data_IF_726282269011
#
_entry.id   IF_726282269011
#
_cell.length_a   1.000
_cell.length_b   1.000
_cell.length_c   1.000
_cell.angle_alpha   90.00
_cell.angle_beta   90.00
_cell.angle_gamma   90.00
#
_symmetry.space_group_name_H-M   'P 1'
#
loop_
_entity.id
_entity.type
_entity.pdbx_description
1 polymer ?
#
# COMPACT_ATOMS: atom_id res chain seq x y z
N UNK A 1 -25.08 -1.07 17.59
CA UNK A 1 -24.58 -2.78 16.93
C UNK A 1 -23.56 -1.98 15.88
N UNK A 2 -23.33 -2.23 14.81
CA UNK A 2 -22.61 -1.70 14.08
C UNK A 2 -21.49 -0.29 14.89
N UNK A 3 -22.05 0.52 14.86
CA UNK A 3 -21.45 1.94 15.96
C UNK A 3 -20.96 1.44 16.81
N UNK A 4 -20.94 0.28 18.07
CA UNK A 4 -20.83 0.14 19.19
C UNK A 4 -19.53 -0.73 19.11
N UNK A 5 -19.18 -1.21 18.07
CA UNK A 5 -17.88 -2.12 17.45
C UNK A 5 -17.05 -1.18 17.06
N UNK A 6 -17.25 -0.11 16.44
CA UNK A 6 -16.29 0.73 15.80
C UNK A 6 -15.77 2.17 16.70
N UNK A 7 -16.66 2.57 17.53
CA UNK A 7 -16.63 3.14 18.32
C UNK A 7 -15.93 3.01 19.76
N UNK A 8 -15.56 1.69 20.12
CA UNK A 8 -14.85 1.01 21.25
C UNK A 8 -13.33 1.30 21.10
N UNK A 9 -12.39 1.59 22.53
CA UNK A 9 -11.04 1.45 22.03
C UNK A 9 -10.60 0.27 21.96
N UNK A 10 -10.29 -0.05 20.89
CA UNK A 10 -9.01 -0.93 20.14
C UNK A 10 -7.72 -0.31 19.97
N UNK A 11 -6.89 -1.54 20.20
CA UNK A 11 -5.15 -1.26 19.46
C UNK A 11 -5.09 -1.05 18.15
N UNK A 12 -6.63 -1.33 17.30
CA UNK A 12 -6.45 -1.41 16.12
C UNK A 12 -7.03 -0.19 15.15
N UNK A 13 -7.61 0.78 16.16
CA UNK A 13 -9.00 1.88 15.99
C UNK A 13 -7.68 3.09 15.70
N UNK A 14 -7.79 4.18 14.85
CA UNK A 14 -7.35 5.03 15.22
C UNK A 14 -7.90 6.51 16.66
N UNK A 15 -7.05 6.66 17.28
CA UNK A 15 -7.72 8.21 18.14
C UNK A 15 -7.20 9.57 17.79
N UNK A 16 -8.24 9.93 17.54
CA UNK A 16 -8.08 11.55 17.08
C UNK A 16 -7.19 12.34 17.98
N UNK A 17 -6.70 13.40 17.70
CA UNK A 17 -5.83 14.23 18.16
C UNK A 17 -6.79 15.21 18.65
N UNK A 18 -6.90 16.42 19.15
CA UNK A 18 -7.40 17.45 19.85
C UNK A 18 -7.85 18.23 18.47
N UNK A 19 -8.88 18.35 18.05
CA UNK A 19 -9.38 19.09 16.74
C UNK A 19 -9.36 18.62 15.44
N UNK A 20 -9.17 17.15 15.51
CA UNK A 20 -9.25 16.10 14.47
C UNK A 20 -11.14 15.51 14.71
N UNK A 21 -12.01 15.11 13.62
CA UNK A 21 -13.06 14.36 13.86
C UNK A 21 -12.80 13.15 14.75
N UNK A 22 -13.93 13.55 15.95
CA UNK A 22 -14.53 12.14 16.76
C UNK A 22 -14.46 11.09 16.54
N UNK A 23 -14.04 9.95 17.60
CA UNK A 23 -14.49 8.47 17.05
C UNK A 23 -15.74 8.62 16.39
N UNK A 24 -16.77 9.22 17.33
CA UNK A 24 -18.41 8.79 16.98
C UNK A 24 -18.54 9.51 15.46
N UNK A 25 -17.87 10.17 14.68
CA UNK A 25 -17.94 11.00 13.64
C UNK A 25 -17.20 9.61 12.55
N UNK A 26 -15.72 9.63 13.02
CA UNK A 26 -15.24 7.94 11.94
C UNK A 26 -16.69 7.09 12.10
N UNK A 27 -16.72 6.92 13.09
CA UNK A 27 -17.48 5.21 13.06
C UNK A 27 -18.73 5.45 12.64
N UNK A 28 -19.06 6.81 11.87
CA UNK A 28 -20.29 6.43 10.58
C UNK A 28 -19.48 5.86 9.12
N UNK A 29 -18.21 5.88 9.16
CA UNK A 29 -17.85 5.05 7.88
C UNK A 29 -17.85 3.61 8.25
N UNK A 30 -18.48 2.79 7.90
CA UNK A 30 -18.60 1.38 7.72
C UNK A 30 -19.15 0.66 7.10
N UNK A 31 -18.86 -0.76 6.21
CA UNK A 31 -19.28 -1.22 5.61
C UNK A 31 -19.83 -2.84 5.57
N UNK A 32 -20.82 -3.73 4.75
CA UNK A 32 -20.59 -4.73 5.37
C UNK A 32 -19.71 -5.80 5.04
N UNK A 33 -18.69 -7.10 5.16
CA UNK A 33 -17.94 -7.64 4.54
C UNK A 33 -18.54 -9.07 3.76
N UNK A 34 -18.46 -9.85 3.04
CA UNK A 34 -18.98 -10.60 2.56
C UNK A 34 -19.26 -11.92 3.41
N UNK A 35 -19.07 -11.66 4.63
CA UNK A 35 -19.34 -12.31 6.00
C UNK A 35 -20.66 -11.87 6.68
N UNK A 36 -20.77 -10.88 6.40
CA UNK A 36 -22.11 -10.45 6.96
C UNK A 36 -21.77 -9.10 8.18
N UNK A 37 -20.12 -9.87 8.57
CA UNK A 37 -20.24 -8.53 9.49
C UNK A 37 -19.64 -7.22 9.25
N UNK A 38 -19.58 -6.16 10.22
CA UNK A 38 -19.78 -4.59 9.81
C UNK A 38 -18.35 -4.43 9.63
N UNK A 39 -17.14 -4.21 8.96
CA UNK A 39 -15.54 -3.51 8.94
C UNK A 39 -15.68 -1.72 8.65
N UNK A 40 -14.75 -1.29 9.37
CA UNK A 40 -14.28 0.16 9.09
C UNK A 40 -14.32 -0.01 7.38
N UNK A 41 -14.45 1.16 6.72
CA UNK A 41 -14.15 1.88 5.40
C UNK A 41 -13.87 2.76 5.42
N UNK A 42 -13.74 3.42 3.73
CA UNK A 42 -13.10 4.45 3.85
C UNK A 42 -13.51 6.20 3.87
N UNK A 43 -12.99 6.91 4.78
CA UNK A 43 -13.24 7.66 4.99
C UNK A 43 -13.10 8.93 3.91
N UNK A 44 -13.67 10.60 3.31
CA UNK A 44 -12.37 11.53 2.86
C UNK A 44 -12.07 11.64 4.24
N UNK A 45 -11.13 12.62 3.69
CA UNK A 45 -9.70 13.20 4.77
C UNK A 45 -10.46 14.06 5.70
N UNK A 46 -11.53 14.79 4.95
CA UNK A 46 -12.54 15.78 5.66
C UNK A 46 -14.30 15.48 5.74
N UNK A 47 -14.76 15.46 7.09
CA UNK A 47 -16.23 14.61 7.26
C UNK A 47 -17.26 16.19 6.49
N UNK A 48 -18.12 15.74 6.16
CA UNK A 48 -19.52 16.72 5.41
C UNK A 48 -19.75 18.12 6.53
N UNK A 49 -19.06 17.31 7.99
CA UNK A 49 -19.73 18.92 9.31
C UNK A 49 -18.29 19.28 9.02
N UNK A 50 -17.14 19.04 8.53
CA UNK A 50 -16.11 20.19 8.33
C UNK A 50 -14.66 19.84 9.18
N UNK A 51 -15.02 18.80 10.53
CA UNK A 51 -13.70 18.01 10.79
C UNK A 51 -12.73 17.43 9.82
N UNK A 52 -11.68 17.43 10.25
CA UNK A 52 -10.47 16.84 10.03
C UNK A 52 -10.24 15.58 10.37
N UNK A 53 -10.07 14.27 9.38
CA UNK A 53 -9.15 13.23 10.04
C UNK A 53 -7.98 13.37 10.61
N UNK A 54 -7.54 14.37 10.12
CA UNK A 54 -5.89 13.64 10.32
C UNK A 54 -5.36 13.02 8.97
N UNK A 55 -5.82 12.23 8.37
CA UNK A 55 -5.69 11.27 7.84
C UNK A 55 -5.80 10.60 6.57
N UNK A 56 -5.72 9.82 5.71
CA UNK A 56 -6.33 9.91 3.92
C UNK A 56 -6.27 8.07 3.99
N UNK A 57 -7.14 7.94 3.25
CA UNK A 57 -7.07 6.55 2.89
C UNK A 57 -7.10 6.38 1.14
N UNK A 58 -6.68 7.31 0.39
CA UNK A 58 -6.51 7.69 -0.82
C UNK A 58 -7.47 7.83 -1.68
N UNK A 59 -7.76 7.48 -2.92
CA UNK A 59 -8.92 7.62 -3.46
C UNK A 59 -10.17 7.60 -3.20
N UNK A 60 -11.37 8.17 -3.37
CA UNK A 60 -12.54 7.84 -3.11
C UNK A 60 -12.92 6.82 -4.01
N UNK A 61 -12.99 5.49 -3.33
CA UNK A 61 -13.95 4.22 -4.27
C UNK A 61 -14.96 4.39 -5.16
N UNK A 62 -15.90 5.65 -5.19
CA UNK A 62 -16.76 5.94 -5.97
C UNK A 62 -16.63 6.58 -7.26
N UNK A 63 -15.33 6.91 -7.53
CA UNK A 63 -15.12 7.41 -8.79
C UNK A 63 -14.09 6.40 -9.79
N UNK A 64 -14.44 4.75 -9.40
CA UNK A 64 -14.23 3.40 -9.93
C UNK A 64 -15.41 3.36 -10.88
N UNK A 65 -15.20 2.66 -12.15
CA UNK A 65 -16.05 2.32 -12.78
C UNK A 65 -16.62 0.76 -12.34
N UNK A 66 -15.72 0.19 -11.28
CA UNK A 66 -16.02 -1.18 -11.04
C UNK A 66 -16.69 -0.66 -9.44
N UNK A 67 -16.91 0.58 -9.06
CA UNK A 67 -17.62 0.32 -7.55
C UNK A 67 -19.21 0.25 -7.39
N UNK A 68 -19.75 0.09 -8.59
CA UNK A 68 -21.22 -0.74 -8.28
C UNK A 68 -20.96 -2.06 -8.41
N UNK A 69 -19.66 -2.62 -8.55
CA UNK A 69 -19.85 -4.64 -8.28
C UNK A 69 -18.94 -4.62 -7.24
N UNK A 70 -17.84 -3.84 -6.99
CA UNK A 70 -17.10 -3.92 -6.06
C UNK A 70 -17.53 -3.24 -4.41
N UNK A 71 -18.37 -2.54 -4.33
CA UNK A 71 -18.39 -1.95 -3.19
C UNK A 71 -17.30 -1.18 -2.59
N UNK A 72 -17.74 -1.06 -1.09
CA UNK A 72 -16.85 -0.18 -0.14
C UNK A 72 -16.02 -0.90 -0.10
N UNK A 73 -15.00 -1.39 0.57
CA UNK A 73 -13.55 -1.95 0.67
C UNK A 73 -13.96 -2.01 2.26
N UNK A 74 -13.85 -3.11 2.75
CA UNK A 74 -13.82 -4.13 3.72
C UNK A 74 -12.78 -3.97 4.79
N UNK A 75 -12.36 -2.90 5.89
CA UNK A 75 -10.86 -3.00 6.17
C UNK A 75 -10.89 -3.52 7.15
N UNK A 76 -9.95 -4.70 7.16
CA UNK A 76 -9.57 -5.85 7.77
C UNK A 76 -9.72 -7.08 8.00
N UNK A 77 -10.51 -7.38 6.97
CA UNK A 77 -11.27 -8.34 6.50
C UNK A 77 -11.00 -9.55 6.85
N UNK A 78 -9.43 -9.42 6.14
CA UNK A 78 -8.68 -11.13 6.06
C UNK A 78 -8.27 -11.26 7.44
N UNK A 79 -7.77 -10.41 8.20
CA UNK A 79 -6.99 -9.93 9.45
C UNK A 79 -8.27 -11.13 10.66
N UNK A 80 -9.59 -10.20 10.62
CA UNK A 80 -10.56 -11.20 10.79
C UNK A 80 -10.74 -12.51 10.59
N UNK A 81 -10.64 -12.64 9.53
CA UNK A 81 -11.10 -14.17 9.15
C UNK A 81 -9.76 -15.47 9.43
N UNK A 82 -8.67 -14.57 9.51
CA UNK A 82 -7.40 -15.44 10.06
C UNK A 82 -7.23 -15.83 11.16
N UNK A 83 -8.09 -14.67 12.16
CA UNK A 83 -8.70 -14.66 13.45
C UNK A 83 -9.44 -15.48 13.93
N UNK A 84 -10.85 -15.74 13.24
CA UNK A 84 -11.71 -16.22 13.52
C UNK A 84 -11.85 -17.91 12.96
N UNK A 85 -10.20 -18.29 12.17
CA UNK A 85 -10.39 -19.38 11.66
C UNK A 85 -9.34 -20.19 12.42
N UNK A 86 -8.65 -19.31 12.97
CA UNK A 86 -7.46 -20.10 14.00
C UNK A 86 -7.67 -19.10 15.49
N UNK A 87 -8.30 -18.94 16.02
CA UNK A 87 -8.39 -18.10 17.15
C UNK A 87 -6.88 -18.14 18.88
N UNK A 88 -6.43 -18.97 18.75
CA UNK A 88 -5.39 -19.59 18.93
C UNK A 88 -4.00 -18.88 18.87
N UNK A 89 -3.89 -18.82 17.33
CA UNK A 89 -3.07 -18.60 16.39
C UNK A 89 -2.53 -17.56 16.08
N UNK A 90 -1.35 -17.10 14.87
CA UNK A 90 -0.98 -15.90 14.39
C UNK A 90 -1.87 -14.97 14.02
N UNK A 91 -2.34 -14.05 14.20
CA UNK A 91 -3.09 -12.75 14.31
C UNK A 91 -2.01 -11.59 13.66
N UNK A 92 -2.91 -10.75 12.71
CA UNK A 92 -2.53 -9.60 11.57
C UNK A 92 -3.17 -8.75 12.40
N UNK A 93 -2.75 -7.92 13.19
CA UNK A 93 -3.02 -6.60 13.71
C UNK A 93 -3.05 -5.23 12.53
N UNK A 94 -3.57 -5.13 11.60
CA UNK A 94 -3.57 -3.32 10.22
C UNK A 94 -4.51 -2.99 11.29
N UNK A 95 -3.22 -1.44 11.10
CA UNK A 95 -3.88 -0.06 11.85
C UNK A 95 -5.03 0.35 10.65
N UNK A 96 -6.32 1.51 11.06
CA UNK A 96 -6.77 1.68 10.43
C UNK A 96 -6.61 2.60 9.56
N UNK A 97 -5.54 3.31 9.95
CA UNK A 97 -4.68 4.96 8.88
C UNK A 97 -3.87 4.30 7.49
N UNK A 98 -3.60 3.03 7.66
CA UNK A 98 -2.59 2.55 7.02
C UNK A 98 -3.54 1.53 5.07
N UNK A 99 -4.95 1.81 5.44
CA UNK A 99 -5.76 1.32 4.31
C UNK A 99 -5.35 2.06 3.59
N UNK A 100 -5.37 2.01 2.17
CA UNK A 100 -5.14 2.90 0.94
C UNK A 100 -6.04 2.50 0.39
N UNK A 101 -6.82 3.63 -0.77
CA UNK A 101 -7.70 2.91 -2.14
C UNK A 101 -7.41 3.43 -2.98
N UNK A 102 -7.13 2.66 -4.22
CA UNK A 102 -6.30 3.12 -5.76
C UNK A 102 -7.97 3.25 -6.88
N UNK A 103 -8.09 4.08 -7.02
CA UNK A 103 -9.62 3.97 -8.42
C UNK A 103 -8.48 4.63 -9.55
N UNK A 104 -8.24 3.51 -10.78
CA UNK A 104 -7.78 3.82 -12.02
C UNK A 104 -8.77 3.30 -12.89
N UNK A 105 -9.68 4.08 -13.78
CA UNK A 105 -10.09 3.50 -14.68
C UNK A 105 -9.45 4.06 -16.02
N UNK A 106 -9.68 3.24 -17.08
CA UNK A 106 -9.71 3.39 -18.98
C UNK A 106 -8.20 3.49 -18.63
N UNK A 107 -7.86 2.68 -18.03
CA UNK A 107 -5.83 2.75 -17.90
C UNK A 107 -5.57 1.49 -19.42
N UNK A 108 -4.98 2.31 -20.50
CA UNK A 108 -4.58 1.29 -21.35
C UNK A 108 -3.52 0.66 -21.32
N UNK A 109 -3.37 -0.58 -21.33
CA UNK A 109 -1.96 -1.30 -21.33
C UNK A 109 -1.71 -1.63 -22.80
N UNK A 110 -0.30 -1.17 -22.38
CA UNK A 110 0.85 -0.99 -24.44
C UNK A 110 1.54 -1.96 -24.15
N UNK A 111 1.60 -2.85 -25.32
CA UNK A 111 2.13 -4.42 -25.69
C UNK A 111 3.68 -3.90 -25.56
N UNK A 112 4.44 -4.48 -25.11
CA UNK A 112 5.97 -4.41 -24.66
C UNK A 112 5.74 -3.78 -23.60
N UNK A 113 4.92 -3.44 -22.63
CA UNK A 113 5.50 -2.82 -21.77
C UNK A 113 5.60 -3.96 -20.38
N UNK A 114 6.82 -2.95 -19.52
CA UNK A 114 7.41 -4.40 -18.52
C UNK A 114 7.20 -3.25 -16.98
N UNK A 115 6.54 -2.17 -17.45
CA UNK A 115 7.30 -1.46 -16.08
C UNK A 115 8.40 -0.61 -15.80
N UNK A 116 9.59 -1.19 -16.31
CA UNK A 116 10.57 -0.93 -15.75
C UNK A 116 11.21 0.85 -16.36
N UNK A 117 10.62 1.19 -17.23
CA UNK A 117 10.32 2.58 -18.01
C UNK A 117 9.87 3.80 -17.00
N UNK A 118 9.95 4.71 -16.19
CA UNK A 118 9.14 5.69 -15.74
C UNK A 118 7.83 5.94 -16.33
N UNK A 119 8.33 6.60 -17.58
CA UNK A 119 6.65 6.88 -18.47
C UNK A 119 6.40 5.31 -19.60
N UNK A 120 4.99 5.79 -19.89
CA UNK A 120 5.06 4.58 -20.19
C UNK A 120 5.48 4.66 -22.08
N UNK A 121 5.35 3.42 -22.62
CA UNK A 121 6.43 3.00 -23.93
C UNK A 121 5.50 3.76 -24.64
N UNK A 122 5.92 3.92 -26.09
CA UNK A 122 4.95 4.21 -27.15
C UNK A 122 4.59 2.80 -28.06
N UNK A 123 3.63 2.82 -28.28
CA UNK A 123 3.03 1.02 -28.97
C UNK A 123 1.50 1.36 -28.92
N UNK A 124 1.03 0.14 -29.75
CA UNK A 124 0.12 -0.72 -29.55
C UNK A 124 -0.78 -1.19 -28.00
N UNK A 125 -2.10 -0.33 -27.95
CA UNK A 125 -2.83 -0.39 -26.69
C UNK A 125 -3.47 -1.70 -27.16
N UNK A 126 -3.10 -2.94 -25.93
CA UNK A 126 -3.89 -4.95 -26.41
C UNK A 126 -5.02 -4.68 -25.35
N UNK A 127 -5.02 -4.13 -24.70
CA UNK A 127 -6.21 -3.77 -23.62
C UNK A 127 -6.66 -2.46 -23.01
N UNK A 128 -7.84 -2.29 -22.36
CA UNK A 128 -7.74 -1.26 -21.11
C UNK A 128 -8.75 -1.53 -20.25
N UNK A 129 -8.05 -1.32 -19.18
CA UNK A 129 -8.12 -1.93 -17.73
C UNK A 129 -8.67 -0.64 -16.57
N UNK A 130 -9.64 -1.28 -15.79
CA UNK A 130 -10.17 -0.90 -14.85
C UNK A 130 -10.17 -1.50 -13.33
N UNK A 131 -8.95 -0.54 -12.40
CA UNK A 131 -8.65 -1.06 -11.19
C UNK A 131 -9.21 -0.37 -9.76
N UNK A 132 -10.00 -0.99 -9.04
CA UNK A 132 -10.07 -0.79 -7.90
C UNK A 132 -9.49 -1.99 -6.76
N UNK A 133 -8.81 -0.63 -6.05
CA UNK A 133 -8.11 -1.81 -4.61
C UNK A 133 -7.94 -1.11 -3.71
N UNK A 134 -8.04 -2.06 -2.83
CA UNK A 134 -7.40 -1.44 -1.16
C UNK A 134 -6.04 -1.86 -0.73
N UNK A 135 -4.88 -1.62 -0.42
CA UNK A 135 -4.04 -2.11 0.27
C UNK A 135 -3.37 -1.76 1.65
N UNK A 136 -3.28 -2.20 2.51
CA UNK A 136 -2.34 -1.46 3.73
C UNK A 136 -0.95 -1.27 3.67
N UNK A 137 -0.52 -0.11 3.80
CA UNK A 137 0.69 0.42 3.59
C UNK A 137 0.86 1.50 4.86
N UNK A 138 1.06 1.18 6.08
CA UNK A 138 1.68 2.33 6.90
C UNK A 138 3.30 2.29 6.77
N UNK A 139 3.33 3.56 6.64
CA UNK A 139 4.63 4.28 6.48
C UNK A 139 4.79 4.99 8.01
N UNK A 140 4.19 5.15 9.00
CA UNK A 140 4.46 5.52 9.88
C UNK A 140 4.54 5.34 11.23
N UNK A 141 4.48 3.58 11.33
CA UNK A 141 4.85 2.99 12.70
C UNK A 141 6.07 1.38 12.36
N UNK A 142 6.54 0.92 13.54
CA UNK A 142 7.39 -0.09 13.14
C UNK A 142 6.91 -1.59 12.49
N UNK A 143 5.72 -1.40 12.12
CA UNK A 143 5.04 -2.39 12.20
C UNK A 143 5.73 -3.54 10.57
N UNK A 144 5.66 -2.44 9.54
CA UNK A 144 6.50 -3.08 8.24
C UNK A 144 7.69 -3.72 8.25
N UNK A 145 8.34 -3.27 9.86
CA UNK A 145 10.09 -3.58 9.63
C UNK A 145 9.67 -5.47 9.78
N UNK A 146 9.01 -5.77 10.37
CA UNK A 146 9.21 -7.61 10.18
C UNK A 146 7.40 -7.99 9.84
N UNK A 147 6.56 -7.26 9.89
CA UNK A 147 5.34 -7.64 9.31
C UNK A 147 5.42 -7.67 7.74
N UNK A 148 5.57 -8.67 7.05
CA UNK A 148 5.06 -8.64 5.53
C UNK A 148 4.19 -8.67 4.98
N UNK A 149 3.23 -9.12 5.67
CA UNK A 149 1.90 -9.58 4.58
C UNK A 149 0.99 -8.90 5.33
N UNK A 150 0.06 -7.92 4.52
CA UNK A 150 -0.44 -6.87 4.10
C UNK A 150 -1.67 -7.14 3.55
N UNK A 151 -3.43 -6.73 4.26
CA UNK A 151 -4.50 -6.54 3.63
C UNK A 151 -4.37 -5.90 1.97
N UNK A 152 -4.55 -7.09 0.64
CA UNK A 152 -5.24 -6.71 -0.15
C UNK A 152 -6.25 -6.71 -0.70
N UNK A 153 -7.16 -5.61 -1.17
CA UNK A 153 -8.45 -6.23 -1.75
C UNK A 153 -8.61 -5.30 -3.01
N UNK A 154 -8.25 -6.58 -4.02
CA UNK A 154 -7.71 -6.29 -5.73
C UNK A 154 -9.06 -6.74 -6.81
N UNK A 155 -10.08 -5.69 -7.42
CA UNK A 155 -10.73 -5.95 -8.35
C UNK A 155 -10.25 -4.93 -9.87
N UNK A 156 -10.19 -5.74 -10.79
CA UNK A 156 -9.68 -5.70 -11.42
C UNK A 156 -10.64 -5.81 -12.65
N UNK A 157 -11.04 -5.49 -14.23
CA UNK A 157 -11.68 -5.82 -15.45
C UNK A 157 -10.75 -5.01 -16.22
N UNK A 158 -10.50 -6.01 -17.31
CA UNK A 158 -9.95 -5.64 -18.56
C UNK A 158 -10.33 -5.94 -19.78
N UNK A 159 -10.59 -4.98 -20.92
CA UNK A 159 -11.36 -5.37 -21.77
C UNK A 159 -10.14 -5.53 -23.31
N UNK A 160 -9.81 -6.54 -23.60
CA UNK A 160 -8.59 -6.72 -24.98
C UNK A 160 -9.18 -6.57 -25.84
N UNK A 161 -8.35 -5.90 -27.07
CA UNK A 161 -8.59 -5.18 -28.08
C UNK A 161 -8.82 -5.97 -29.42
N UNK A 162 -8.15 -7.24 -29.15
CA UNK A 162 -7.72 -8.10 -30.41
C UNK A 162 -8.83 -8.79 -30.61
N UNK A 163 -9.91 -8.94 -29.38
CA UNK A 163 -11.28 -9.68 -29.69
C UNK A 163 -12.78 -8.91 -28.82
N UNK A 164 -12.12 -8.02 -28.25
CA UNK A 164 -13.31 -8.09 -27.23
C UNK A 164 -13.30 -8.78 -25.60
N UNK A 165 -12.41 -9.41 -25.92
CA UNK A 165 -13.34 -10.51 -24.55
C UNK A 165 -12.37 -9.67 -23.55
N UNK A 166 -13.24 -10.07 -22.13
CA UNK A 166 -13.37 -9.26 -21.00
C UNK A 166 -12.85 -10.58 -19.85
N UNK A 167 -11.70 -10.13 -19.23
CA UNK A 167 -10.91 -10.60 -18.02
C UNK A 167 -10.98 -10.10 -16.72
N UNK A 168 -11.62 -10.47 -15.96
CA UNK A 168 -12.02 -9.96 -14.35
C UNK A 168 -11.32 -10.91 -13.22
N UNK A 169 -10.83 -9.91 -12.27
CA UNK A 169 -10.37 -10.58 -10.97
C UNK A 169 -11.33 -10.18 -9.83
N UNK A 170 -11.61 -10.61 -9.01
CA UNK A 170 -12.04 -9.67 -7.62
C UNK A 170 -11.07 -10.73 -6.90
N UNK A 171 -10.03 -10.33 -5.73
CA UNK A 171 -8.99 -11.05 -5.42
C UNK A 171 -8.37 -10.50 -3.78
N UNK A 172 -9.00 -10.85 -2.52
CA UNK A 172 -8.36 -10.42 -1.18
C UNK A 172 -7.82 -11.47 -0.83
N UNK A 173 -6.68 -10.92 -0.10
CA UNK A 173 -5.85 -11.97 0.74
C UNK A 173 -4.96 -11.12 1.36
N UNK A 174 -4.05 -11.12 2.47
CA UNK A 174 -2.83 -10.95 3.16
C UNK A 174 -1.68 -11.15 2.14
N UNK A 175 -1.51 -10.47 1.72
CA UNK A 175 -0.13 -10.69 0.65
C UNK A 175 1.32 -10.58 0.57
N UNK A 176 1.99 -11.51 0.89
CA UNK A 176 3.39 -11.21 1.22
C UNK A 176 4.49 -10.30 0.49
N UNK A 177 4.38 -9.11 1.12
CA UNK A 177 5.72 -8.35 0.18
C UNK A 177 7.16 -8.54 0.59
N UNK A 178 7.71 -10.21 0.10
CA UNK A 178 9.25 -10.03 0.50
C UNK A 178 9.07 -11.63 1.72
N UNK A 179 9.81 -11.42 2.68
CA UNK A 179 10.56 -12.25 3.62
C UNK A 179 10.02 -11.60 4.93
N UNK A 180 9.55 -12.30 6.04
CA UNK A 180 8.78 -11.87 7.25
C UNK A 180 10.29 -11.37 8.01
N UNK A 181 10.07 -10.81 8.84
CA UNK A 181 10.84 -10.43 10.31
C UNK A 181 12.03 -9.25 9.44
N UNK A 182 11.48 -8.63 8.44
CA UNK A 182 12.70 -7.84 8.28
C UNK A 182 12.17 -7.13 7.12
N UNK A 183 13.50 -6.86 5.97
CA UNK A 183 13.13 -5.78 5.04
C UNK A 183 14.19 -5.72 3.98
N UNK A 184 14.39 -4.88 2.62
CA UNK A 184 15.28 -4.87 2.12
C UNK A 184 15.96 -4.02 1.90
N UNK A 185 16.99 -3.35 1.85
CA UNK A 185 17.65 -2.30 1.03
C UNK A 185 16.91 -1.25 -0.13
N UNK A 186 16.78 -0.24 0.43
CA UNK A 186 16.01 0.43 -0.84
C UNK A 186 17.00 1.10 -2.39
N UNK A 187 17.55 1.64 -2.94
CA UNK A 187 18.43 2.78 -4.27
C UNK A 187 19.11 3.12 -3.76
N UNK A 188 19.01 3.63 -2.42
CA UNK A 188 19.62 4.53 -1.74
C UNK A 188 20.47 3.96 -0.26
N UNK A 189 21.88 3.82 0.12
CA UNK A 189 22.97 4.68 -1.09
C UNK A 189 23.51 4.19 -2.10
N UNK A 190 22.62 2.95 -3.05
CA UNK A 190 23.44 2.79 -4.02
C UNK A 190 22.26 1.61 -4.56
N UNK A 191 22.35 0.73 -5.92
CA UNK A 191 21.64 -0.08 -6.55
C UNK A 191 21.51 -0.78 -5.83
N UNK A 192 19.62 -1.70 -5.54
CA UNK A 192 19.03 -2.45 -5.47
C UNK A 192 20.13 -3.62 -5.24
N UNK A 193 20.64 -4.05 -3.86
CA UNK A 193 21.75 -5.25 -4.24
C UNK A 193 21.41 -6.14 -3.19
N UNK A 194 20.13 -6.61 -3.09
CA UNK A 194 19.39 -7.59 -2.54
C UNK A 194 19.56 -7.53 -0.43
N UNK A 195 20.23 -6.35 -0.19
CA UNK A 195 20.80 -6.54 1.37
C UNK A 195 19.40 -6.68 2.05
N UNK A 196 19.36 -7.24 2.84
CA UNK A 196 18.35 -7.95 3.87
C UNK A 196 18.49 -7.24 5.28
N UNK A 197 17.96 -6.31 5.35
CA UNK A 197 17.82 -6.21 7.32
C UNK A 197 17.08 -7.35 8.16
N UNK A 198 17.42 -7.82 8.71
CA UNK A 198 16.91 -9.25 9.77
C UNK A 198 16.21 -7.99 11.05
N UNK A 199 15.31 -7.95 11.57
CA UNK A 199 14.76 -6.74 12.40
C UNK A 199 14.43 -7.55 14.04
N UNK A 200 13.64 -8.93 13.38
CA UNK A 200 13.28 -9.66 14.49
C UNK A 200 12.37 -10.74 13.93
N UNK A 201 11.65 -11.49 14.72
CA UNK A 201 10.93 -12.79 14.57
C UNK A 201 9.56 -12.56 13.10
N UNK A 202 9.15 -13.48 12.79
CA UNK A 202 8.04 -13.03 11.63
C UNK A 202 6.66 -12.53 12.68
N UNK A 203 5.75 -11.71 12.28
CA UNK A 203 4.49 -12.05 12.88
C UNK A 203 3.59 -10.96 11.58
N UNK A 204 2.73 -12.05 11.34
CA UNK A 204 2.79 -13.40 12.40
C UNK A 204 3.18 -14.20 12.30
N UNK A 205 3.57 -15.55 13.61
CA UNK A 205 4.63 -16.57 13.01
C UNK A 205 4.50 -17.12 11.78
N UNK A 206 3.71 -17.40 10.96
CA UNK A 206 3.38 -18.23 10.40
C UNK A 206 3.33 -17.98 8.99
N UNK A 207 3.56 -16.12 9.16
CA UNK A 207 3.88 -15.77 7.64
C UNK A 207 4.44 -16.10 6.63
N UNK A 208 4.08 -15.92 4.95
CA UNK A 208 4.85 -16.74 4.08
C UNK A 208 5.97 -16.61 3.75
N UNK A 209 7.00 -16.78 3.26
CA UNK A 209 8.56 -16.74 3.09
C UNK A 209 9.33 -17.18 2.07
N UNK A 210 8.37 -18.11 1.70
CA UNK A 210 8.44 -18.33 -0.20
C UNK A 210 8.19 -17.41 -1.10
N UNK A 211 8.53 -16.38 -1.03
CA UNK A 211 8.16 -14.98 -2.34
C UNK A 211 9.18 -14.95 -2.71
N UNK A 212 8.87 -14.83 -4.21
CA UNK A 212 10.24 -14.04 -5.38
C UNK A 212 10.57 -12.37 -5.49
N UNK A 213 9.43 -11.63 -4.69
CA UNK A 213 9.35 -10.08 -5.04
C UNK A 213 10.41 -9.71 -3.85
N UNK A 214 11.16 -7.99 -4.54
CA UNK A 214 11.95 -7.51 -4.11
C UNK A 214 11.24 -7.48 -2.58
N UNK A 215 10.09 -7.49 -2.19
CA UNK A 215 9.31 -7.38 -0.78
C UNK A 215 9.23 -6.02 -0.97
N UNK A 216 9.23 -5.58 0.87
CA UNK A 216 9.61 -4.30 1.46
C UNK A 216 10.84 -4.07 1.21
N UNK A 217 10.93 -2.59 0.34
CA UNK A 217 12.53 -1.68 0.85
C UNK A 217 12.04 -0.61 1.46
N UNK A 218 12.91 -0.37 2.40
CA UNK A 218 12.35 0.69 3.58
C UNK A 218 13.89 1.31 3.70
N UNK A 219 13.99 2.49 3.86
CA UNK A 219 14.98 3.32 4.07
C UNK A 219 15.47 2.92 5.05
N UNK A 220 16.37 3.05 5.31
CA UNK A 220 17.91 2.44 6.59
C UNK A 220 19.07 3.88 6.86
N UNK A 221 19.57 4.18 8.06
CA UNK A 221 20.59 4.94 8.51
C UNK A 221 21.65 4.79 7.12
N UNK A 222 21.84 3.97 6.60
CA UNK A 222 23.19 4.25 5.68
C UNK A 222 22.92 5.42 4.68
N UNK A 223 21.32 5.34 4.23
CA UNK A 223 21.26 6.16 3.09
C UNK A 223 21.15 7.86 3.57
N UNK A 224 20.81 7.82 5.07
CA UNK A 224 20.92 9.10 5.85
C UNK A 224 22.41 8.98 5.69
N UNK A 225 23.26 8.12 5.93
CA UNK A 225 25.02 8.66 5.96
C UNK A 225 25.04 9.23 4.62
N UNK A 226 24.89 8.84 3.58
CA UNK A 226 25.33 8.75 2.41
C UNK A 226 25.22 10.13 1.55
N UNK A 227 23.81 10.75 1.97
CA UNK A 227 23.20 12.24 1.95
C UNK A 227 24.00 13.19 2.92
N UNK A 228 24.93 12.61 3.97
CA UNK A 228 25.71 13.83 4.16
C UNK A 228 26.97 13.48 3.96
N UNK A 229 27.51 12.11 3.25
CA UNK A 229 28.56 12.15 2.53
C UNK A 229 28.77 12.98 0.92
N UNK A 230 27.51 13.21 1.35
CA UNK A 230 27.04 13.94 -0.43
C UNK A 230 27.37 13.28 -1.28
N UNK A 231 27.03 11.25 -1.13
CA UNK A 231 26.99 10.84 -2.78
C UNK A 231 26.29 11.30 -3.32
N UNK A 232 26.33 10.68 -4.51
CA UNK A 232 25.42 10.61 -5.85
C UNK A 232 24.80 9.51 -6.34
N UNK A 233 23.91 9.72 -7.13
CA UNK A 233 23.03 8.63 -8.18
C UNK A 233 23.06 9.00 -9.44
N UNK A 234 22.42 8.47 -10.41
CA UNK A 234 22.14 8.37 -11.68
C UNK A 234 21.26 8.89 -11.79
N UNK A 235 20.43 9.79 -12.18
CA UNK A 235 18.55 10.09 -12.31
C UNK A 235 18.47 10.13 -13.60
N UNK A 236 17.51 8.67 -14.31
CA UNK A 236 16.96 8.93 -15.52
C UNK A 236 16.46 9.66 -15.79
N UNK A 237 15.79 10.58 -15.41
CA UNK A 237 15.02 11.84 -15.87
C UNK A 237 15.55 12.57 -16.54
N UNK A 238 16.89 12.91 -15.53
CA UNK A 238 17.42 14.23 -16.41
C UNK A 238 18.73 13.59 -16.77
N UNK A 239 19.55 11.92 -16.71
CA UNK A 239 20.21 11.68 -17.69
C UNK A 239 21.51 11.85 -16.83
N UNK A 240 21.85 12.15 -15.64
CA UNK A 240 22.92 12.55 -14.99
C UNK A 240 22.99 12.71 -13.52
N UNK A 241 24.35 12.53 -13.07
CA UNK A 241 24.66 12.14 -11.33
C UNK A 241 24.45 13.20 -10.30
N UNK A 242 23.09 12.83 -10.04
CA UNK A 242 22.60 13.67 -9.03
C UNK A 242 23.07 13.46 -7.60
N UNK A 243 23.43 13.99 -6.43
CA UNK A 243 23.68 14.17 -4.93
C UNK A 243 22.10 13.74 -4.18
N UNK A 244 22.54 12.24 -4.08
CA UNK A 244 21.33 12.10 -2.92
C UNK A 244 20.56 12.93 -1.68
N UNK A 245 19.43 12.95 -1.62
CA UNK A 245 19.01 14.07 -1.05
C UNK A 245 17.17 13.33 -0.37
N UNK A 246 16.47 14.18 0.71
CA UNK A 246 15.33 14.07 0.94
C UNK A 246 14.03 13.55 0.13
N UNK A 247 14.12 13.30 -1.36
CA UNK A 247 13.43 12.51 -1.90
C UNK A 247 13.76 11.18 -2.30
N UNK A 248 15.38 10.75 -1.83
CA UNK A 248 15.67 9.56 -1.79
C UNK A 248 15.66 8.56 -0.62
N UNK A 249 14.43 9.20 0.80
CA UNK A 249 14.17 8.51 2.00
C UNK A 249 12.59 8.18 1.42
N UNK A 250 12.32 6.95 0.51
CA UNK A 250 10.99 6.24 -0.07
C UNK A 250 11.34 4.73 0.72
N UNK A 251 10.24 4.92 0.41
CA UNK A 251 9.67 2.97 0.44
C UNK A 251 9.03 2.61 -0.99
N UNK A 252 9.56 1.09 -1.23
CA UNK A 252 9.04 0.60 -2.08
C UNK A 252 8.50 -1.14 -1.23
N UNK A 253 7.11 -1.40 -1.96
CA UNK A 253 6.78 -2.10 -1.48
C UNK A 253 6.13 -3.37 -2.41
N UNK A 254 6.72 -4.12 -2.91
CA UNK A 254 6.65 -5.15 -3.96
C UNK A 254 6.01 -6.39 -3.44
N UNK A 255 4.80 -6.97 -4.70
CA UNK A 255 4.67 -8.48 -4.29
C UNK A 255 4.39 -9.03 -5.67
N UNK A 256 4.36 -10.55 -4.98
CA UNK A 256 3.90 -11.30 -6.11
C UNK A 256 3.12 -12.16 -5.93
N UNK A 257 1.97 -12.15 -6.42
CA UNK A 257 0.74 -13.12 -5.97
C UNK A 257 0.42 -14.13 -6.94
N UNK A 258 0.60 -15.29 -7.05
CA UNK A 258 -0.10 -16.32 -8.03
C UNK A 258 -0.97 -17.48 -7.53
N UNK A 259 -1.98 -17.65 -7.87
CA UNK A 259 -3.11 -18.56 -8.01
C UNK A 259 -2.80 -19.78 -8.69
N UNK A 260 -2.47 -20.85 -9.02
CA UNK A 260 -2.17 -21.48 -10.00
C UNK A 260 -2.83 -23.01 -9.55
N UNK A 261 -3.82 -23.27 -10.36
CA UNK A 261 -4.57 -24.91 -10.38
C UNK A 261 -4.65 -25.36 -12.10
N UNK A 262 -4.95 -26.46 -12.28
CA UNK A 262 -5.57 -27.49 -13.25
C UNK A 262 -6.02 -26.37 -14.39
N UNK A 263 -7.07 -25.75 -13.81
CA UNK A 263 -8.36 -24.48 -14.30
C UNK A 263 -8.00 -23.08 -14.39
N UNK A 264 -7.16 -22.99 -13.56
CA UNK A 264 -6.87 -21.46 -13.12
C UNK A 264 -5.97 -21.54 -13.10
N UNK A 265 -5.21 -20.12 -13.66
CA UNK A 265 -3.74 -19.35 -13.62
C UNK A 265 -3.80 -17.95 -13.53
N UNK A 266 -3.50 -17.05 -12.45
CA UNK A 266 -3.97 -15.92 -12.07
C UNK A 266 -2.20 -15.74 -11.44
N UNK A 267 -1.65 -14.67 -12.06
CA UNK A 267 -0.85 -13.66 -11.48
C UNK A 267 -0.94 -12.19 -11.22
N UNK A 268 -0.71 -11.29 -10.11
CA UNK A 268 -0.52 -9.66 -10.13
C UNK A 268 1.01 -9.66 -8.98
N UNK A 269 1.64 -8.60 -10.05
CA UNK A 269 3.01 -8.18 -9.43
C UNK A 269 3.17 -6.75 -9.00
N UNK A 270 2.12 -6.29 -7.99
CA UNK A 270 1.59 -5.01 -7.53
C UNK A 270 3.12 -4.89 -6.64
N UNK A 271 3.09 -3.11 -7.06
CA UNK A 271 4.41 -2.14 -6.78
C UNK A 271 3.57 -0.78 -5.97
N UNK A 272 3.66 -0.78 -4.53
CA UNK A 272 3.29 0.19 -4.18
C UNK A 272 4.78 1.23 -3.70
N UNK A 273 4.53 2.17 -3.60
CA UNK A 273 5.56 3.20 -3.71
C UNK A 273 5.06 4.60 -2.75
N UNK A 274 6.00 4.74 -1.75
CA UNK A 274 5.73 6.16 -0.88
C UNK A 274 7.05 6.71 -1.39
N UNK A 275 6.76 8.40 -1.26
CA UNK A 275 7.90 9.43 -1.63
C UNK A 275 8.53 10.06 -0.92
N UNK A 276 7.24 10.24 0.19
CA UNK A 276 7.59 10.95 1.50
C UNK A 276 6.99 10.07 2.74
N UNK A 277 7.61 9.05 3.13
CA UNK A 277 7.33 8.36 4.29
C UNK A 277 7.83 9.05 5.34
N UNK A 278 6.82 8.76 6.63
CA UNK A 278 7.60 9.25 7.24
C UNK A 278 8.28 9.34 8.67
N UNK A 279 9.29 7.92 8.15
CA UNK A 279 10.06 7.31 8.89
C UNK A 279 11.21 6.67 8.08
N UNK A 280 11.71 6.53 8.41
CA UNK A 280 12.88 5.86 8.33
C UNK A 280 13.44 4.34 9.32
N UNK A 281 14.37 3.61 9.03
CA UNK A 281 14.64 2.34 10.21
C UNK A 281 15.79 2.89 10.46
N UNK A 282 16.58 2.75 12.07
CA UNK A 282 17.35 3.20 12.48
C UNK A 282 17.80 2.39 13.88
N UNK A 283 17.92 0.95 13.62
CA UNK A 283 18.13 0.02 15.10
C UNK A 283 18.84 0.85 15.88
N UNK A 284 19.49 2.22 16.17
CA UNK A 284 20.16 2.88 17.33
C UNK A 284 19.13 3.56 18.16
N UNK A 285 18.01 4.47 17.48
CA UNK A 285 16.85 4.52 18.03
C UNK A 285 15.59 3.60 18.81
N UNK A 286 14.68 3.84 19.79
CA UNK A 286 13.50 3.36 20.37
C UNK A 286 12.67 2.59 19.20
N UNK A 287 12.45 1.48 19.32
CA UNK A 287 11.36 0.66 18.37
C UNK A 287 11.94 0.52 17.06
N UNK A 288 13.20 0.57 17.00
CA UNK A 288 14.31 1.13 15.68
C UNK A 288 13.51 1.82 14.96
N UNK A 289 12.89 3.05 14.81
CA UNK A 289 12.24 4.02 14.25
C UNK A 289 13.03 5.22 14.50
N UNK A 290 13.40 5.84 13.27
CA UNK A 290 13.84 7.18 13.38
C UNK A 290 12.18 8.43 12.46
N UNK A 291 12.41 9.41 12.69
CA UNK A 291 11.12 10.41 11.69
C UNK A 291 12.40 11.08 10.88
N UNK A 292 11.78 10.93 9.94
CA UNK A 292 12.25 12.14 8.53
C UNK A 292 12.51 13.47 8.63
N UNK A 293 11.48 14.14 9.47
CA UNK A 293 11.28 15.41 9.65
C UNK A 293 12.46 15.95 10.21
N UNK A 294 13.14 15.12 11.62
CA UNK A 294 14.19 15.22 12.59
C UNK A 294 15.52 15.73 11.57
N UNK A 295 15.48 14.82 10.83
CA UNK A 295 16.50 14.42 10.09
C UNK A 295 16.94 16.43 9.43
N UNK A 296 15.98 16.95 8.95
CA UNK A 296 16.52 18.47 8.80
C UNK A 296 16.65 19.23 9.95
N UNK A 297 16.93 18.96 10.70
CA UNK A 297 17.62 19.78 11.89
C UNK A 297 19.11 18.98 12.04
N UNK A 298 19.23 18.25 11.20
CA UNK A 298 20.36 17.37 11.98
C UNK A 298 21.57 17.39 10.55
N UNK A 299 21.02 18.62 9.78
CA UNK A 299 21.89 19.29 8.59
C UNK A 299 21.84 18.07 7.30
N UNK A 300 20.77 17.57 6.85
CA UNK A 300 20.09 16.59 6.10
C UNK A 300 19.62 17.81 4.46
N UNK A 301 20.63 17.89 3.62
CA UNK A 301 19.76 18.18 2.36
C UNK A 301 18.90 17.86 1.40
N UNK A 302 18.20 18.47 0.89
CA UNK A 302 17.00 18.18 -0.01
C UNK A 302 15.53 19.69 0.25
N UNK A 303 14.78 19.37 -0.80
CA UNK A 303 13.78 20.63 -0.79
C UNK A 303 12.42 20.41 0.20
N UNK A 304 12.57 18.97 0.53
CA UNK A 304 11.37 18.84 1.94
C UNK A 304 12.06 19.82 3.27
N UNK A 305 13.73 19.12 3.26
CA UNK A 305 14.09 19.82 4.61
C UNK A 305 14.30 21.81 4.55
N UNK A 306 14.75 21.81 3.32
CA UNK A 306 14.13 23.49 2.86
C UNK A 306 12.62 23.93 3.66
N UNK A 307 11.79 23.08 3.03
CA UNK A 307 10.35 23.28 3.29
C UNK A 307 10.19 23.83 5.12
N UNK A 308 10.69 22.46 5.67
CA UNK A 308 11.01 22.48 6.87
C UNK A 308 11.29 23.66 7.85
N UNK A 309 12.63 24.04 7.44
CA UNK A 309 13.64 25.07 7.93
C UNK A 309 13.20 26.62 7.59
N UNK A 310 12.64 26.14 6.52
CA UNK A 310 11.60 27.95 6.26
C UNK A 310 10.00 28.19 7.32
N UNK A 311 9.57 27.30 7.63
CA UNK A 311 8.01 26.92 8.49
C UNK A 311 8.86 27.15 9.76
N UNK A 312 10.32 26.67 10.03
CA UNK A 312 10.82 26.89 11.40
C UNK A 312 11.07 28.43 11.90
N UNK A 313 11.75 28.87 11.01
CA UNK A 313 11.76 30.46 11.23
C UNK A 313 10.93 31.17 11.00
N UNK A 314 9.72 31.08 10.14
CA UNK A 314 8.62 32.09 9.94
C UNK A 314 8.19 32.08 11.60
N UNK A 315 7.53 30.76 11.96
CA UNK A 315 6.88 30.29 13.11
C UNK A 315 7.71 30.03 14.20
N UNK A 316 8.84 30.34 14.20
CA UNK A 316 9.79 30.39 15.43
C UNK A 316 9.41 29.32 16.22
N UNK A 317 8.64 27.88 15.78
CA UNK A 317 8.71 26.91 16.27
C UNK A 317 9.07 25.47 15.43
N UNK A 318 9.74 24.47 15.75
CA UNK A 318 10.24 23.14 14.89
C UNK A 318 9.08 22.65 14.64
N UNK A 319 8.46 22.53 13.59
CA UNK A 319 7.95 21.14 12.57
C UNK A 319 8.47 19.71 13.40
N UNK A 320 7.02 19.36 14.15
CA UNK A 320 6.89 17.64 14.65
C UNK A 320 6.42 16.90 13.52
N UNK A 321 6.86 15.62 13.59
CA UNK A 321 6.89 14.68 13.08
C UNK A 321 5.43 14.64 12.53
N UNK A 322 4.59 14.95 13.11
CA UNK A 322 3.06 14.75 13.27
C UNK A 322 2.28 16.02 12.72
N UNK A 323 3.43 16.93 12.65
CA UNK A 323 2.61 18.26 12.36
C UNK A 323 1.90 17.97 10.71
N UNK A 324 0.81 19.31 10.55
CA UNK A 324 0.32 19.16 9.06
C UNK A 324 0.66 19.89 8.58
N UNK A 325 2.35 20.83 8.84
CA UNK A 325 3.33 21.04 7.86
C UNK A 325 4.47 20.37 7.85
N UNK A 326 4.32 19.35 8.31
CA UNK A 326 6.03 18.44 7.86
C UNK A 326 5.36 18.00 6.45
N UNK A 327 6.35 17.70 5.61
CA UNK A 327 6.41 17.11 4.12
C UNK A 327 6.03 15.20 4.39
N UNK A 328 6.90 14.77 5.48
CA UNK A 328 6.88 13.75 5.80
C UNK A 328 5.58 13.18 6.25
N UNK A 329 5.05 12.68 5.61
CA UNK A 329 3.36 12.35 5.85
C UNK A 329 2.81 10.24 5.11
N UNK A 330 3.57 10.16 4.51
CA UNK A 330 3.66 8.98 3.28
C UNK A 330 2.01 9.31 2.93
N UNK A 331 1.68 10.50 2.15
CA UNK A 331 0.53 11.17 1.42
C UNK A 331 0.82 10.72 -0.54
N UNK A 332 2.44 11.44 -0.57
CA UNK A 332 2.78 11.11 -2.13
C UNK A 332 2.93 9.80 -2.37
N UNK A 333 1.93 9.41 -3.39
CA UNK A 333 2.00 7.66 -3.69
C UNK A 333 2.38 7.84 -4.90
N UNK A 334 2.92 6.71 -5.27
CA UNK A 334 2.57 5.99 -6.66
C UNK A 334 1.93 4.39 -6.44
N UNK A 335 1.04 4.12 -7.37
CA UNK A 335 0.70 2.58 -7.35
C UNK A 335 1.07 2.03 -8.88
N UNK A 336 0.83 0.88 -8.68
CA UNK A 336 0.90 0.06 -10.11
C UNK A 336 0.52 -1.33 -9.47
N UNK A 337 -0.94 -1.87 -10.82
CA UNK A 337 -0.94 -2.99 -10.54
C UNK A 337 -0.19 -4.39 -11.04
N UNK A 338 0.79 -3.63 -11.83
CA UNK A 338 2.33 -4.42 -12.42
C UNK A 338 1.93 -5.30 -13.36
N UNK A 339 2.50 -6.70 -13.50
CA UNK A 339 2.27 -7.69 -14.02
C UNK A 339 1.38 -8.08 -14.10
N UNK A 340 0.40 -8.59 -14.51
CA UNK A 340 -0.91 -8.91 -14.73
C UNK A 340 -1.46 -10.47 -15.46
N UNK A 341 -1.91 -11.30 -15.05
CA UNK A 341 -1.94 -12.69 -16.36
C UNK A 341 -3.42 -13.16 -15.45
N UNK A 342 -4.32 -13.96 -16.43
CA UNK A 342 -5.20 -14.41 -16.33
C UNK A 342 -5.82 -15.35 -17.01
N UNK A 343 -5.78 -16.82 -16.79
CA UNK A 343 -6.59 -17.89 -17.66
C UNK A 343 -6.83 -18.94 -17.10
N UNK A 344 -8.84 -18.40 -16.98
CA UNK A 344 -9.45 -19.29 -16.15
C UNK A 344 -10.64 -20.38 -17.23
N UNK A 345 -10.05 -21.61 -16.71
CA UNK A 345 -11.26 -22.76 -18.06
C UNK A 345 -12.06 -23.17 -17.05
N UNK A 346 -12.07 -23.25 -15.39
CA UNK A 346 -12.81 -23.70 -14.51
C UNK A 346 -13.94 -22.88 -14.24
N UNK A 347 -14.54 -23.20 -12.81
CA UNK A 347 -15.55 -22.62 -12.28
C UNK A 347 -14.61 -21.07 -11.99
N UNK A 348 -15.61 -20.22 -11.92
CA UNK A 348 -15.55 -18.76 -11.86
C UNK A 348 -15.29 -17.84 -10.09
N UNK A 349 -15.51 -18.48 -9.37
CA UNK A 349 -15.48 -18.78 -8.39
C UNK A 349 -14.83 -19.47 -7.82
N UNK A 350 -13.05 -19.73 -6.85
CA UNK A 350 -12.58 -20.51 -5.85
C UNK A 350 -12.44 -19.89 -4.67
N UNK A 351 -12.07 -20.48 -3.52
CA UNK A 351 -11.96 -20.29 -2.23
C UNK A 351 -10.63 -20.68 -1.79
N UNK A 352 -9.81 -19.56 -1.44
CA UNK A 352 -8.07 -19.74 -1.19
C UNK A 352 -7.79 -18.92 0.51
N UNK A 353 -7.27 -19.51 1.14
CA UNK A 353 -6.75 -19.22 2.72
C UNK A 353 -6.80 -17.87 2.57
N UNK A 354 -6.58 -17.27 3.79
CA UNK A 354 -5.96 -16.13 4.03
C UNK A 354 -4.66 -15.28 3.27
N UNK A 355 -3.88 -16.38 3.35
CA UNK A 355 -2.80 -16.05 2.09
C UNK A 355 -2.83 -15.76 0.91
N UNK A 356 -4.25 -16.27 -0.16
CA UNK A 356 -4.42 -16.42 -1.38
C UNK A 356 -4.04 -17.33 -1.81
N UNK A 357 -3.54 -18.49 -0.88
CA UNK A 357 -2.74 -19.78 -0.89
C UNK A 357 -4.15 -20.81 -0.92
N UNK A 358 -3.58 -22.48 -1.25
CA UNK A 358 -4.78 -23.66 -1.08
C UNK A 358 -6.23 -23.16 -1.67
N UNK A 359 -6.19 -23.26 -3.39
CA UNK A 359 -7.38 -22.90 -4.08
C UNK A 359 -8.18 -24.12 -3.94
N UNK A 360 -9.53 -23.82 -3.71
CA UNK A 360 -10.47 -25.12 -3.65
C UNK A 360 -11.81 -24.50 -4.93
N UNK A 361 -12.21 -25.17 -5.36
CA UNK A 361 -13.40 -25.20 -5.77
C UNK A 361 -14.79 -25.31 -4.71
N UNK A 362 -14.55 -25.54 -3.61
CA UNK A 362 -15.41 -25.52 -2.89
C UNK A 362 -14.65 -24.81 -1.00
N UNK A 363 -15.59 -24.28 -0.36
CA UNK A 363 -15.80 -23.59 0.61
C UNK A 363 -14.86 -24.27 1.75
N UNK A 364 -14.16 -23.70 2.54
CA UNK A 364 -13.19 -24.52 3.77
C UNK A 364 -13.24 -23.99 4.79
N UNK A 365 -13.21 -23.88 6.12
CA UNK A 365 -12.76 -23.19 6.92
C UNK A 365 -11.61 -21.72 7.00
N UNK A 366 -11.74 -20.72 7.21
CA UNK A 366 -10.73 -19.90 7.05
C UNK A 366 -10.45 -19.21 5.69
N UNK A 367 -11.41 -19.83 4.77
CA UNK A 367 -11.38 -19.64 3.15
C UNK A 367 -12.01 -18.36 2.74
N UNK A 368 -11.16 -17.66 2.22
CA UNK A 368 -11.97 -16.29 1.27
C UNK A 368 -12.29 -16.74 -0.04
N UNK A 369 -13.52 -15.98 -0.68
CA UNK A 369 -14.04 -16.39 -1.65
C UNK A 369 -13.38 -15.77 -3.01
N UNK A 370 -12.83 -15.87 -4.00
CA UNK A 370 -12.39 -15.29 -5.02
C UNK A 370 -13.46 -15.44 -6.18
N UNK A 371 -13.08 -14.14 -7.17
CA UNK A 371 -14.12 -14.42 -8.32
C UNK A 371 -12.78 -14.29 -9.40
N UNK A 372 -12.23 -15.13 -10.85
CA UNK A 372 -11.87 -15.20 -11.51
C UNK A 372 -12.57 -15.42 -12.93
N UNK A 373 -12.52 -14.58 -13.83
CA UNK A 373 -13.46 -15.09 -14.92
C UNK A 373 -12.61 -14.61 -16.38
N UNK A 374 -12.66 -15.33 -17.67
CA UNK A 374 -12.17 -14.78 -18.75
C UNK A 374 -11.05 -15.69 -18.95
N UNK A 375 -10.20 -15.53 -20.15
CA UNK A 375 -8.97 -16.70 -20.53
C UNK A 375 -8.55 -15.26 -21.83
N UNK A 376 -7.34 -14.80 -20.87
CA UNK A 376 -6.46 -13.91 -21.98
C UNK A 376 -4.75 -14.46 -21.91
N UNK A 377 -4.46 -15.62 -21.85
CA UNK A 377 -3.40 -16.03 -21.14
C UNK A 377 -1.79 -15.91 -21.64
N UNK A 378 -2.41 -15.12 -23.06
CA UNK A 378 -1.08 -15.41 -24.07
C UNK A 378 0.15 -14.21 -24.27
N UNK A 379 -0.46 -12.86 -23.01
CA UNK A 379 0.40 -11.70 -23.36
C UNK A 379 0.52 -11.78 -21.65
N UNK A 380 1.65 -11.64 -21.26
CA UNK A 380 1.56 -10.53 -19.49
C UNK A 380 1.54 -9.23 -20.04
N UNK A 381 0.57 -8.94 -19.40
CA UNK A 381 0.20 -7.35 -19.27
C UNK A 381 0.84 -6.32 -17.61
N UNK A 382 1.56 -5.22 -18.60
CA UNK A 382 2.00 -4.36 -17.40
C UNK A 382 0.92 -3.29 -16.89
N UNK A 383 -0.23 -3.45 -16.64
CA UNK A 383 -0.94 -2.29 -16.14
C UNK A 383 -0.17 -1.24 -15.05
N UNK A 384 0.02 -0.15 -15.35
CA UNK A 384 0.27 1.22 -14.68
C UNK A 384 -0.79 1.69 -13.54
N UNK A 385 -0.80 2.42 -12.39
CA UNK A 385 -1.31 3.05 -11.23
C UNK A 385 -1.33 4.16 -12.23
N UNK A 386 -0.98 5.28 -11.12
CA UNK A 386 -1.38 6.78 -11.18
C UNK A 386 -0.54 7.07 -9.79
N UNK A 387 0.48 8.57 -10.01
CA UNK A 387 0.97 8.88 -8.99
C UNK A 387 0.24 10.08 -8.55
N UNK A 388 0.00 10.34 -6.51
CA UNK A 388 -1.07 10.94 -6.35
C UNK A 388 -0.58 11.79 -5.42
N UNK A 389 -0.58 12.80 -4.65
CA UNK A 389 -0.72 13.53 -3.48
C UNK A 389 -1.89 13.59 -2.81
N UNK A 390 -2.13 13.06 -1.75
CA UNK A 390 -3.30 13.09 -1.57
C UNK A 390 -3.52 13.69 -0.27
N UNK A 391 -2.70 14.83 0.11
CA UNK A 391 -1.91 16.25 1.31
C UNK A 391 -2.09 17.23 0.24
N UNK A 392 -2.50 17.50 -1.03
CA UNK A 392 -2.27 18.70 -1.65
C UNK A 392 -3.19 19.42 -1.27
N UNK A 393 -4.61 19.09 -0.57
CA UNK A 393 -5.44 20.19 0.44
C UNK A 393 -4.80 20.18 1.60
N UNK A 394 -4.68 21.59 1.44
CA UNK A 394 -4.03 21.57 3.13
C UNK A 394 -5.28 21.93 4.26
N UNK A 395 -6.47 22.31 3.40
CA UNK A 395 -7.87 22.36 4.74
C UNK A 395 -8.21 20.71 4.94
N UNK A 396 -7.07 20.00 4.29
CA UNK A 396 -7.39 18.68 5.07
C UNK A 396 -6.37 18.04 6.57
N UNK A 397 -5.79 18.88 6.47
CA UNK A 397 -4.80 18.43 8.08
C UNK A 397 -4.06 17.45 7.90
N UNK A 398 -4.12 16.87 7.22
CA UNK A 398 -3.16 15.61 6.86
C UNK A 398 -2.00 15.46 7.62
N UNK A 399 -1.45 14.63 8.48
CA UNK A 399 -0.24 14.28 9.32
C UNK A 399 0.49 12.87 9.22
N UNK A 400 1.28 12.84 9.64
CA UNK A 400 1.56 11.51 9.79
C UNK A 400 0.63 10.91 11.42
N UNK A 401 0.51 9.62 10.90
CA UNK A 401 -0.41 9.12 12.31
C UNK A 401 0.57 8.63 13.47
N UNK A 402 -0.16 8.84 14.58
CA UNK A 402 0.37 8.14 16.11
C UNK A 402 1.33 7.04 15.97
#
# INVERSE_FOLDING_TARGET
>A
MAYDIVVSESGSGYTPKAGECSREIHARYWTYGPDGKVYPTWHPPRDASGCAFGHEHGDDPRTSDLFADAKWPYFGYTSEVMMASNPGGAHRHEDHVGHKVLAVNNSNVIQGDNGTSFFPPQGTTIATCDILLKFHQGTHSPDAFTNNVHELIYNNKCTHRDNNQVTEAKFTALIPNGRPGGFGATDCPGPFNNKFTNVGPAIPADSPSDTRSLGRLITDAACVQAIREGKTHFEVITGTEVPFDTNDLHEFWFSDVTISTSQLSFTIQPLFYVLNPARYYDASKPNKLARQVDLCYEGIRGDYCNTVRRITEQTGQRVAWDDPRSPFKGTLREFRAGGFKLRNSGPTSVYTDVYGRNASTSPFNGSIKQYFSGNHAEQNMFVRGATRDYAANSADQIHAPN
#
